data_IF_226324747791
#
_entry.id   IF_226324747791
#
_cell.length_a   1.000
_cell.length_b   1.000
_cell.length_c   1.000
_cell.angle_alpha   90.00
_cell.angle_beta   90.00
_cell.angle_gamma   90.00
#
_symmetry.space_group_name_H-M   'P 1'
#
loop_
_entity.id
_entity.type
_entity.pdbx_description
1 polymer ?
#
# COMPACT_ATOMS: atom_id res chain seq x y z
N UNK A 1 -83.94 5.45 20.79
CA UNK A 1 -84.28 5.30 19.14
C UNK A 1 -83.35 5.18 17.94
N UNK A 2 -82.65 4.52 17.98
CA UNK A 2 -81.80 4.03 16.42
C UNK A 2 -80.47 4.85 16.47
N UNK A 3 -79.67 4.06 15.75
CA UNK A 3 -78.72 3.01 15.30
C UNK A 3 -77.52 3.05 14.97
N UNK A 4 -76.15 2.40 15.25
CA UNK A 4 -74.89 2.46 14.55
C UNK A 4 -74.52 3.04 13.77
N UNK A 5 -73.59 3.45 14.13
CA UNK A 5 -71.77 2.92 13.24
C UNK A 5 -70.58 3.83 13.52
N UNK A 6 -69.33 2.29 14.16
CA UNK A 6 -68.02 2.42 13.82
C UNK A 6 -67.10 3.47 13.82
N UNK A 7 -66.01 3.32 14.68
CA UNK A 7 -64.91 2.23 14.44
C UNK A 7 -63.55 2.45 14.95
N UNK A 8 -62.92 1.79 15.69
CA UNK A 8 -61.67 1.75 16.29
C UNK A 8 -60.78 3.14 16.07
N UNK A 9 -59.81 3.17 16.96
CA UNK A 9 -58.26 3.79 17.03
C UNK A 9 -57.70 3.96 18.53
N UNK A 10 -57.08 2.76 18.83
CA UNK A 10 -55.78 3.50 19.73
C UNK A 10 -56.18 3.75 21.23
N UNK A 11 -55.27 3.00 22.23
CA UNK A 11 -54.38 3.44 23.45
C UNK A 11 -54.09 1.92 24.36
N UNK A 12 -53.84 0.78 24.02
CA UNK A 12 -52.40 0.46 24.83
C UNK A 12 -52.44 1.23 26.16
N UNK A 13 -52.48 0.50 27.41
CA UNK A 13 -51.10 0.30 28.38
C UNK A 13 -51.81 -1.28 28.85
N UNK A 14 -50.76 -2.30 28.47
CA UNK A 14 -50.02 -2.67 29.81
C UNK A 14 -50.13 -3.34 30.69
N UNK A 15 -50.75 -4.90 30.79
CA UNK A 15 -50.58 -5.37 31.40
C UNK A 15 -49.61 -6.58 31.61
N UNK A 16 -48.11 -6.22 31.16
CA UNK A 16 -46.75 -6.95 31.48
C UNK A 16 -46.15 -7.73 32.90
N UNK A 17 -46.64 -8.96 33.03
CA UNK A 17 -46.41 -9.48 34.19
C UNK A 17 -47.20 -10.98 34.34
N UNK A 18 -46.60 -11.88 34.21
CA UNK A 18 -47.35 -13.07 34.12
C UNK A 18 -47.46 -13.98 35.13
N UNK A 19 -48.00 -12.94 36.40
CA UNK A 19 -48.65 -13.70 37.57
C UNK A 19 -49.58 -13.95 37.75
N UNK A 20 -49.90 -15.26 38.00
CA UNK A 20 -51.80 -15.58 38.32
C UNK A 20 -51.60 -16.66 39.40
N UNK A 21 -52.38 -16.26 41.08
CA UNK A 21 -52.29 -16.79 42.27
C UNK A 21 -50.73 -17.62 43.01
N UNK A 22 -49.46 -16.99 42.92
CA UNK A 22 -48.43 -17.32 43.29
C UNK A 22 -47.66 -18.24 42.70
N UNK A 23 -47.84 -18.50 41.50
CA UNK A 23 -47.13 -19.81 40.54
C UNK A 23 -46.76 -19.27 39.31
N UNK A 24 -45.45 -19.58 38.74
CA UNK A 24 -45.17 -19.05 37.43
C UNK A 24 -45.52 -19.97 36.08
N UNK A 25 -46.09 -19.80 34.96
CA UNK A 25 -46.49 -20.97 33.80
C UNK A 25 -45.45 -21.44 33.30
N UNK A 26 -43.95 -21.81 33.55
CA UNK A 26 -43.02 -21.86 32.93
C UNK A 26 -42.14 -22.69 34.46
N UNK A 27 -41.88 -24.05 33.68
CA UNK A 27 -41.23 -25.19 34.82
C UNK A 27 -40.02 -24.71 35.31
N UNK A 28 -39.83 -23.55 35.13
CA UNK A 28 -37.95 -23.23 36.02
C UNK A 28 -38.21 -22.21 36.35
N UNK A 29 -38.98 -21.68 37.45
CA UNK A 29 -39.40 -20.43 38.12
C UNK A 29 -40.59 -20.37 38.89
N UNK A 30 -40.32 -20.94 40.18
CA UNK A 30 -41.09 -21.06 41.27
C UNK A 30 -41.57 -19.66 42.29
N UNK A 31 -40.91 -18.95 41.75
CA UNK A 31 -41.53 -17.53 43.10
C UNK A 31 -41.59 -16.18 42.12
N UNK A 32 -42.32 -15.25 42.54
CA UNK A 32 -42.72 -14.09 42.02
C UNK A 32 -43.64 -13.45 43.17
N UNK A 33 -42.85 -11.99 43.02
CA UNK A 33 -43.39 -10.56 43.45
C UNK A 33 -44.18 -9.52 42.53
N UNK A 34 -44.14 -8.58 43.30
CA UNK A 34 -45.14 -7.02 42.44
C UNK A 34 -44.24 -6.37 41.13
N UNK A 35 -42.64 -7.13 40.66
CA UNK A 35 -42.12 -6.87 40.06
C UNK A 35 -41.92 -7.54 39.16
N UNK A 36 -41.90 -8.97 39.05
CA UNK A 36 -42.14 -10.06 38.13
C UNK A 36 -41.61 -12.01 38.74
N UNK A 37 -41.36 -12.62 37.93
CA UNK A 37 -40.97 -13.70 38.43
C UNK A 37 -39.11 -13.62 38.50
N UNK A 38 -39.02 -14.40 39.72
CA UNK A 38 -37.22 -14.31 39.92
C UNK A 38 -36.63 -15.64 40.38
N UNK A 39 -35.46 -15.79 40.50
CA UNK A 39 -34.57 -16.53 41.29
C UNK A 39 -33.25 -16.67 41.42
N UNK A 40 -32.86 -16.71 42.79
CA UNK A 40 -31.43 -16.15 43.32
C UNK A 40 -30.48 -17.47 42.50
N UNK A 41 -30.75 -18.46 41.60
CA UNK A 41 -30.56 -19.50 41.22
C UNK A 41 -29.68 -19.51 39.83
N UNK A 42 -29.99 -18.37 39.14
CA UNK A 42 -29.89 -18.38 37.91
C UNK A 42 -28.30 -17.37 37.74
N UNK A 43 -27.21 -18.38 38.11
CA UNK A 43 -25.82 -18.21 37.62
C UNK A 43 -25.62 -19.41 36.44
N UNK A 44 -24.54 -19.13 35.57
CA UNK A 44 -24.20 -19.69 34.98
C UNK A 44 -23.52 -21.33 35.42
N UNK A 45 -23.91 -22.52 34.66
CA UNK A 45 -23.38 -23.52 35.57
C UNK A 45 -22.03 -23.97 35.72
N UNK A 46 -21.79 -23.90 37.16
CA UNK A 46 -20.57 -24.04 37.14
C UNK A 46 -20.06 -25.49 37.59
N UNK A 47 -18.81 -26.12 36.77
CA UNK A 47 -18.63 -27.30 36.94
C UNK A 47 -17.33 -27.81 36.91
N UNK A 48 -16.65 -28.70 37.92
CA UNK A 48 -15.32 -29.23 38.02
C UNK A 48 -15.04 -30.68 37.76
N UNK A 49 -16.31 -31.54 36.86
CA UNK A 49 -16.41 -32.27 36.10
C UNK A 49 -17.48 -32.85 35.31
N UNK A 50 -17.46 -33.50 34.00
CA UNK A 50 -18.29 -33.27 32.82
C UNK A 50 -19.57 -33.92 33.44
N UNK A 51 -19.21 -34.37 34.56
CA UNK A 51 -21.30 -34.94 35.36
C UNK A 51 -21.77 -34.19 36.20
N UNK A 52 -20.90 -32.68 36.44
CA UNK A 52 -21.86 -31.52 36.81
C UNK A 52 -22.78 -30.53 35.66
N UNK A 53 -22.06 -31.41 34.67
CA UNK A 53 -22.83 -30.76 32.85
C UNK A 53 -24.52 -31.20 32.86
N UNK A 54 -25.40 -30.36 32.31
CA UNK A 54 -26.56 -31.38 31.56
C UNK A 54 -25.83 -32.49 30.29
N UNK A 55 -27.05 -33.22 29.49
CA UNK A 55 -26.67 -33.77 28.98
C UNK A 55 -26.28 -33.47 27.54
N UNK A 56 -25.24 -33.46 26.74
CA UNK A 56 -24.86 -32.92 25.72
C UNK A 56 -24.33 -31.47 25.91
N UNK A 57 -23.42 -31.64 27.37
CA UNK A 57 -22.56 -30.17 26.93
C UNK A 57 -21.29 -31.44 27.95
N UNK A 58 -20.33 -30.44 28.09
CA UNK A 58 -18.85 -30.70 28.24
C UNK A 58 -18.47 -29.53 29.43
N UNK A 59 -17.45 -29.80 30.19
CA UNK A 59 -16.93 -29.05 31.25
C UNK A 59 -15.65 -28.19 30.43
N UNK A 60 -15.69 -27.22 30.68
CA UNK A 60 -14.59 -26.59 30.51
C UNK A 60 -13.86 -26.01 31.41
N UNK A 61 -12.78 -26.50 31.60
CA UNK A 61 -11.80 -26.95 32.82
C UNK A 61 -11.64 -25.20 33.21
N UNK A 62 -10.92 -24.66 32.35
CA UNK A 62 -10.32 -23.03 32.79
C UNK A 62 -11.37 -22.41 33.03
N UNK A 63 -12.32 -22.01 32.51
CA UNK A 63 -13.38 -21.38 32.76
C UNK A 63 -14.60 -21.52 33.87
N UNK A 64 -14.48 -23.11 34.52
CA UNK A 64 -14.94 -23.84 34.95
C UNK A 64 -16.77 -23.78 35.00
N UNK A 65 -17.32 -23.85 33.35
CA UNK A 65 -18.41 -23.16 33.13
C UNK A 65 -19.21 -24.64 31.79
N UNK A 66 -20.12 -25.01 31.56
CA UNK A 66 -20.46 -25.93 31.18
C UNK A 66 -21.02 -25.44 29.87
N UNK A 67 -20.23 -26.01 28.46
CA UNK A 67 -20.82 -25.50 27.06
C UNK A 67 -21.70 -26.70 26.17
N UNK A 68 -22.32 -26.35 25.87
CA UNK A 68 -23.02 -27.37 24.44
C UNK A 68 -22.05 -28.03 23.80
N UNK A 69 -22.00 -29.42 23.48
CA UNK A 69 -21.43 -29.63 22.63
C UNK A 69 -21.92 -29.57 20.85
N UNK A 70 -22.41 -28.57 20.95
CA UNK A 70 -22.56 -28.55 19.51
C UNK A 70 -22.02 -27.44 18.91
N UNK A 71 -20.86 -26.64 19.86
CA UNK A 71 -20.23 -25.50 19.19
C UNK A 71 -19.19 -25.73 19.02
N UNK A 72 -18.41 -25.50 17.43
CA UNK A 72 -17.10 -25.85 17.15
C UNK A 72 -16.37 -24.79 16.81
N UNK A 73 -16.61 -23.52 17.21
CA UNK A 73 -15.80 -22.07 17.32
C UNK A 73 -16.59 -21.20 18.63
N UNK A 74 -15.26 -20.58 18.62
CA UNK A 74 -15.85 -19.28 19.43
C UNK A 74 -15.01 -17.92 18.75
N UNK A 75 -13.62 -18.19 18.30
CA UNK A 75 -12.55 -17.42 17.94
C UNK A 75 -12.44 -18.03 16.46
N UNK A 76 -12.20 -17.05 15.62
CA UNK A 76 -11.72 -17.81 13.92
C UNK A 76 -11.00 -18.36 14.09
N UNK A 77 -9.74 -18.34 15.05
CA UNK A 77 -8.74 -19.41 14.86
C UNK A 77 -9.10 -20.61 15.65
N UNK A 78 -10.30 -20.72 15.83
CA UNK A 78 -10.60 -22.06 16.07
C UNK A 78 -11.34 -23.20 15.07
N UNK A 79 -11.22 -22.20 13.95
CA UNK A 79 -11.89 -22.24 12.25
C UNK A 79 -10.88 -22.81 11.41
N UNK A 80 -11.27 -23.61 10.53
CA UNK A 80 -10.53 -24.59 9.74
C UNK A 80 -9.85 -22.81 8.91
N UNK A 81 -8.59 -23.17 8.57
CA UNK A 81 -8.11 -21.65 7.22
C UNK A 81 -8.90 -21.37 6.53
N UNK A 82 -8.99 -20.08 6.09
CA UNK A 82 -10.36 -19.92 5.31
C UNK A 82 -11.36 -19.53 5.89
N UNK A 83 -11.91 -19.98 7.08
CA UNK A 83 -13.41 -19.37 7.39
C UNK A 83 -13.07 -18.83 8.52
N UNK A 84 -13.96 -17.80 9.44
CA UNK A 84 -14.37 -17.01 10.33
C UNK A 84 -15.97 -17.70 11.56
N UNK A 85 -15.62 -17.46 12.44
CA UNK A 85 -16.66 -17.37 13.66
C UNK A 85 -17.54 -16.88 13.58
N UNK A 86 -18.76 -17.88 13.11
CA UNK A 86 -19.66 -16.82 13.68
C UNK A 86 -20.24 -17.29 14.96
N UNK A 87 -20.32 -16.51 15.92
CA UNK A 87 -20.66 -16.16 17.05
C UNK A 87 -21.65 -16.38 17.64
N UNK A 88 -22.69 -16.10 16.62
CA UNK A 88 -24.13 -16.13 16.96
C UNK A 88 -24.50 -17.74 16.85
N UNK A 89 -24.34 -18.62 15.86
CA UNK A 89 -24.37 -20.02 15.57
C UNK A 89 -23.68 -20.72 16.28
N UNK A 90 -22.02 -20.20 16.44
CA UNK A 90 -20.91 -20.95 16.82
C UNK A 90 -20.29 -21.71 15.82
N UNK A 91 -20.64 -21.70 14.62
CA UNK A 91 -20.32 -22.49 13.32
C UNK A 91 -19.09 -21.79 12.37
N UNK A 92 -18.48 -22.19 12.06
CA UNK A 92 -17.00 -21.95 11.20
C UNK A 92 -17.99 -21.57 9.60
N UNK A 93 -17.79 -20.52 9.12
CA UNK A 93 -18.40 -19.79 8.01
C UNK A 93 -17.03 -19.48 6.88
N UNK A 94 -17.27 -19.43 5.18
CA UNK A 94 -16.72 -18.71 4.76
C UNK A 94 -17.21 -17.50 4.75
N UNK A 95 -16.34 -16.15 4.58
CA UNK A 95 -16.99 -14.60 4.94
C UNK A 95 -16.97 -14.58 3.29
N UNK A 96 -16.28 -15.10 2.25
CA UNK A 96 -16.19 -14.44 0.69
C UNK A 96 -17.65 -15.07 0.52
N UNK A 97 -18.70 -14.57 0.37
CA UNK A 97 -20.21 -14.67 -0.24
C UNK A 97 -19.85 -14.70 -1.64
N UNK A 98 -18.71 -13.68 -2.27
CA UNK A 98 -18.45 -12.88 -3.60
C UNK A 98 -17.69 -13.49 -4.58
N UNK A 99 -17.00 -14.43 -3.75
CA UNK A 99 -16.04 -15.12 -4.88
C UNK A 99 -14.30 -14.57 -5.22
N UNK A 100 -13.99 -13.09 -4.36
CA UNK A 100 -13.15 -12.45 -4.54
C UNK A 100 -12.05 -12.53 -3.64
N UNK A 101 -10.55 -12.46 -4.28
CA UNK A 101 -9.38 -12.60 -3.44
C UNK A 101 -8.11 -11.95 -4.15
N UNK A 102 -7.25 -11.16 -3.06
CA UNK A 102 -5.92 -11.12 -3.52
C UNK A 102 -5.35 -11.33 -3.42
N UNK A 103 -4.84 -12.53 -2.93
CA UNK A 103 -3.73 -14.30 -2.79
C UNK A 103 -4.77 -15.11 -2.94
N UNK A 104 -4.15 -16.29 -2.94
CA UNK A 104 -4.03 -17.75 -2.99
C UNK A 104 -5.05 -18.06 -1.90
N UNK A 105 -4.58 -16.77 -0.46
CA UNK A 105 -4.85 -17.23 0.38
C UNK A 105 -6.24 -17.06 1.05
N UNK A 106 -6.57 -16.40 0.24
CA UNK A 106 -8.53 -15.98 0.20
C UNK A 106 -9.30 -16.72 -0.35
N UNK A 107 -8.71 -17.93 -0.96
CA UNK A 107 -9.40 -18.82 -1.77
C UNK A 107 -9.91 -20.25 -1.14
N UNK A 108 -11.29 -20.48 -0.90
CA UNK A 108 -11.78 -21.75 -0.55
C UNK A 108 -11.07 -22.83 -0.93
N UNK A 109 -10.49 -24.25 0.16
CA UNK A 109 -10.03 -25.42 -0.28
C UNK A 109 -10.08 -25.58 -2.01
N UNK A 110 -9.20 -25.95 -2.60
CA UNK A 110 -8.73 -26.34 -3.62
C UNK A 110 -9.00 -24.96 -5.00
N UNK A 111 -8.33 -23.80 -4.12
CA UNK A 111 -8.90 -22.93 -5.23
C UNK A 111 -7.37 -21.98 -5.15
N UNK A 112 -6.85 -21.45 -6.16
CA UNK A 112 -6.21 -20.10 -6.04
C UNK A 112 -6.78 -19.32 -6.55
N UNK A 113 -6.28 -18.16 -6.22
CA UNK A 113 -6.57 -16.88 -6.99
C UNK A 113 -6.15 -16.65 -8.26
N UNK A 114 -6.91 -16.12 -9.00
CA UNK A 114 -6.63 -15.91 -10.50
C UNK A 114 -6.34 -13.93 -10.51
N UNK A 115 -5.18 -13.90 -10.62
CA UNK A 115 -4.65 -12.68 -10.19
C UNK A 115 -5.15 -11.47 -11.29
N UNK A 116 -5.49 -11.67 -12.97
CA UNK A 116 -6.11 -10.92 -13.68
C UNK A 116 -7.15 -10.45 -13.60
N UNK A 117 -8.04 -11.54 -12.94
CA UNK A 117 -9.75 -11.53 -12.75
C UNK A 117 -10.58 -10.98 -10.89
N UNK A 118 -8.97 -11.11 -10.16
CA UNK A 118 -9.16 -10.73 -8.86
C UNK A 118 -10.50 -11.82 -8.09
N UNK A 119 -10.45 -12.99 -8.78
CA UNK A 119 -11.41 -14.34 -8.28
C UNK A 119 -10.72 -15.63 -8.42
N UNK A 120 -11.26 -16.39 -7.28
CA UNK A 120 -11.26 -17.57 -6.60
C UNK A 120 -11.29 -18.33 -8.00
N UNK A 121 -10.29 -19.35 -8.46
CA UNK A 121 -10.44 -20.72 -9.50
C UNK A 121 -10.31 -21.74 -9.08
N UNK A 122 -11.27 -22.58 -8.73
CA UNK A 122 -11.40 -24.23 -8.48
C UNK A 122 -9.83 -24.40 -9.22
N UNK A 123 -9.47 -25.44 -8.78
CA UNK A 123 -8.28 -26.59 -9.32
C UNK A 123 -8.21 -27.89 -8.55
N UNK A 124 -7.64 -28.84 -8.70
CA UNK A 124 -7.21 -29.56 -7.68
C UNK A 124 -6.03 -30.11 -6.48
N UNK A 125 -6.32 -30.19 -5.54
CA UNK A 125 -5.73 -30.84 -4.64
C UNK A 125 -4.59 -31.67 -4.79
N UNK A 126 -3.16 -31.35 -3.94
CA UNK A 126 -2.11 -32.37 -4.62
C UNK A 126 -1.15 -32.82 -3.74
N UNK A 127 -0.04 -33.53 -3.92
CA UNK A 127 0.62 -34.25 -2.81
C UNK A 127 2.45 -33.87 -3.59
N UNK A 128 2.47 -33.50 -4.65
CA UNK A 128 3.21 -33.20 -5.60
C UNK A 128 2.74 -32.51 -6.95
N UNK A 129 4.11 -31.70 -7.28
CA UNK A 129 3.67 -30.79 -8.81
C UNK A 129 3.52 -32.18 -9.72
N UNK A 130 3.94 -33.26 -9.63
CA UNK A 130 3.72 -34.33 -10.63
C UNK A 130 2.45 -34.68 -10.92
N UNK A 131 1.55 -33.91 -9.93
CA UNK A 131 0.02 -34.24 -10.06
C UNK A 131 -0.81 -33.22 -10.30
N UNK A 132 0.17 -32.01 -10.95
CA UNK A 132 -1.03 -31.08 -11.57
C UNK A 132 -0.20 -30.82 -12.69
N UNK A 133 -1.61 -30.29 -13.74
CA UNK A 133 -1.87 -30.00 -15.21
C UNK A 133 -0.46 -29.00 -15.51
N UNK A 134 -0.03 -29.55 -17.07
CA UNK A 134 1.19 -28.53 -17.74
C UNK A 134 0.95 -27.22 -17.13
N UNK A 135 1.67 -26.51 -16.60
CA UNK A 135 2.03 -25.23 -15.92
C UNK A 135 1.05 -24.79 -14.76
N UNK A 136 1.23 -25.45 -14.10
CA UNK A 136 0.80 -25.93 -12.83
C UNK A 136 1.76 -26.68 -11.63
N UNK A 137 1.69 -25.99 -10.61
CA UNK A 137 2.91 -26.81 -9.40
C UNK A 137 1.76 -27.10 -8.12
N UNK A 138 2.21 -27.76 -7.24
CA UNK A 138 1.76 -28.08 -6.12
C UNK A 138 2.15 -26.95 -5.06
N UNK A 139 1.91 -25.94 -4.72
CA UNK A 139 2.03 -25.25 -3.88
C UNK A 139 2.05 -25.91 -2.18
N UNK A 140 2.26 -24.75 -1.15
CA UNK A 140 2.48 -24.80 0.28
C UNK A 140 1.05 -25.19 0.79
N UNK A 141 0.48 -25.03 0.05
CA UNK A 141 -1.43 -25.55 0.47
C UNK A 141 -1.69 -26.70 -0.16
N UNK A 142 -0.95 -27.60 -0.54
CA UNK A 142 -1.52 -28.61 -1.21
C UNK A 142 -2.55 -28.33 -2.51
N UNK A 143 -2.42 -27.59 -3.23
CA UNK A 143 -3.21 -26.95 -4.10
C UNK A 143 -2.42 -26.69 -5.70
N UNK A 144 -3.03 -27.05 -6.46
CA UNK A 144 -2.75 -26.90 -8.15
C UNK A 144 -2.50 -25.67 -8.34
N UNK A 145 -1.56 -25.11 -8.01
CA UNK A 145 -1.38 -23.67 -8.55
C UNK A 145 -1.03 -23.59 -9.86
N UNK A 146 -1.13 -22.01 -10.81
CA UNK A 146 -0.28 -21.68 -11.77
C UNK A 146 0.81 -21.56 -11.57
N UNK A 147 2.16 -22.25 -12.51
CA UNK A 147 3.44 -22.19 -12.18
C UNK A 147 3.74 -20.44 -12.58
N UNK A 148 4.46 -20.03 -11.76
CA UNK A 148 4.92 -18.52 -12.26
C UNK A 148 5.49 -18.74 -13.52
N UNK A 149 4.91 -18.80 -14.56
CA UNK A 149 5.75 -18.77 -15.87
C UNK A 149 5.44 -17.95 -17.01
N UNK A 150 6.19 -17.24 -17.02
CA UNK A 150 6.49 -16.29 -18.43
C UNK A 150 7.96 -15.90 -18.23
N UNK A 151 8.38 -15.41 -19.90
CA UNK A 151 9.61 -14.26 -19.93
C UNK A 151 9.65 -13.74 -19.03
N UNK A 152 10.82 -13.74 -18.47
CA UNK A 152 10.76 -12.60 -17.80
C UNK A 152 12.18 -12.12 -18.14
N UNK A 153 12.23 -10.24 -17.96
CA UNK A 153 13.66 -9.41 -17.71
C UNK A 153 13.94 -9.51 -16.23
N UNK A 154 13.13 -8.81 -15.48
CA UNK A 154 13.30 -9.00 -13.95
C UNK A 154 12.95 -9.33 -13.21
N UNK A 155 12.74 -9.50 -12.06
CA UNK A 155 12.32 -9.77 -10.73
C UNK A 155 10.56 -9.62 -10.57
N UNK A 156 10.59 -8.41 -10.51
CA UNK A 156 9.57 -7.89 -10.54
C UNK A 156 7.94 -8.41 -11.62
N UNK A 157 8.71 -9.23 -12.46
CA UNK A 157 7.42 -9.91 -12.99
C UNK A 157 7.23 -10.92 -13.03
N UNK A 158 8.05 -11.71 -11.96
CA UNK A 158 7.94 -13.33 -11.32
C UNK A 158 7.29 -13.36 -9.94
N UNK A 159 6.20 -13.88 -9.55
CA UNK A 159 5.23 -13.71 -8.82
C UNK A 159 5.84 -14.07 -7.61
N UNK A 160 5.44 -13.34 -6.49
CA UNK A 160 5.59 -13.93 -4.99
C UNK A 160 6.80 -15.08 -4.82
N UNK A 161 7.69 -15.11 -4.12
CA UNK A 161 8.35 -16.86 -4.17
C UNK A 161 9.36 -17.29 -5.03
N UNK A 162 9.24 -16.31 -6.34
CA UNK A 162 10.07 -16.04 -7.54
C UNK A 162 11.20 -14.74 -8.18
N UNK A 163 12.00 -15.47 -8.54
CA UNK A 163 13.20 -14.16 -9.18
C UNK A 163 12.99 -15.10 -10.89
N UNK A 164 13.87 -13.28 -11.52
CA UNK A 164 14.16 -14.06 -12.98
C UNK A 164 15.79 -14.60 -12.64
N UNK A 165 15.57 -15.38 -13.37
CA UNK A 165 16.83 -16.02 -13.85
C UNK A 165 17.21 -16.47 -15.36
N UNK A 166 17.97 -15.73 -16.12
CA UNK A 166 18.44 -16.25 -17.42
C UNK A 166 16.90 -16.07 -18.25
N UNK A 167 16.23 -15.22 -18.08
CA UNK A 167 15.18 -14.65 -18.47
C UNK A 167 13.72 -15.79 -18.44
N UNK A 168 13.74 -16.34 -17.44
CA UNK A 168 12.54 -17.50 -16.58
C UNK A 168 12.69 -17.26 -15.09
N UNK A 169 11.21 -17.20 -14.37
CA UNK A 169 11.24 -16.80 -13.24
C UNK A 169 11.61 -18.89 -13.16
N UNK A 170 12.27 -18.32 -11.94
CA UNK A 170 12.90 -19.19 -11.10
C UNK A 170 12.30 -19.12 -9.50
N UNK A 171 11.99 -20.28 -8.74
CA UNK A 171 11.47 -21.16 -7.56
C UNK A 171 12.43 -20.26 -6.38
N UNK A 172 11.58 -19.33 -5.57
CA UNK A 172 13.21 -19.68 -4.18
C UNK A 172 11.58 -19.58 -3.43
N UNK A 173 12.57 -19.06 -2.13
CA UNK A 173 11.63 -18.86 -0.48
C UNK A 173 10.84 -17.18 -0.30
N UNK A 174 9.59 -17.16 0.56
CA UNK A 174 9.55 -16.40 0.91
C UNK A 174 10.32 -15.57 2.34
N UNK A 175 10.91 -14.23 2.65
CA UNK A 175 10.94 -13.64 3.54
C UNK A 175 10.22 -12.78 4.25
N UNK A 176 9.24 -13.28 4.68
CA UNK A 176 8.42 -12.44 6.17
C UNK A 176 8.82 -11.61 6.42
N UNK A 177 8.90 -10.42 7.22
CA UNK A 177 10.02 -9.73 8.16
C UNK A 177 9.86 -10.14 9.19
N UNK A 178 11.41 -10.27 9.21
CA UNK A 178 12.57 -11.14 10.18
C UNK A 178 13.15 -12.33 9.88
N UNK A 179 12.89 -12.92 9.08
CA UNK A 179 13.33 -14.04 8.20
C UNK A 179 14.83 -13.64 6.94
N UNK A 180 15.82 -14.22 7.31
CA UNK A 180 17.03 -14.21 6.64
C UNK A 180 17.13 -14.96 5.76
N UNK A 181 17.40 -14.53 4.50
CA UNK A 181 17.29 -15.39 3.56
C UNK A 181 18.58 -16.37 3.03
N UNK A 182 19.05 -17.28 2.82
CA UNK A 182 19.90 -18.69 3.04
C UNK A 182 20.48 -19.13 1.71
N UNK A 183 22.15 -19.15 1.18
CA UNK A 183 22.45 -20.16 0.32
C UNK A 183 22.65 -19.69 -0.43
N UNK A 184 22.07 -19.89 -1.53
CA UNK A 184 22.34 -19.16 -3.10
C UNK A 184 21.08 -18.02 -3.79
N UNK A 185 20.10 -17.56 -2.81
CA UNK A 185 19.52 -16.52 -2.48
C UNK A 185 19.32 -15.65 -1.13
N UNK A 186 20.52 -15.04 -1.03
CA UNK A 186 20.68 -14.77 0.27
C UNK A 186 20.40 -13.27 0.76
N UNK A 187 19.70 -12.60 -0.18
CA UNK A 187 19.32 -11.30 0.00
C UNK A 187 17.48 -10.92 -0.08
N UNK A 188 17.20 -10.47 1.03
CA UNK A 188 15.26 -10.12 0.49
C UNK A 188 14.74 -8.87 0.01
N UNK A 189 14.69 -9.40 -0.83
CA UNK A 189 13.98 -7.93 -1.96
C UNK A 189 12.49 -7.53 -1.04
N UNK A 190 12.63 -6.34 -1.99
CA UNK A 190 10.95 -5.93 -1.56
C UNK A 190 9.27 -6.04 -1.60
N UNK A 191 9.38 -7.70 -2.60
CA UNK A 191 8.56 -8.35 -2.34
C UNK A 191 8.17 -9.60 -1.33
N UNK A 192 9.59 -9.53 -0.58
CA UNK A 192 9.33 -10.46 0.20
C UNK A 192 9.91 -11.75 -0.15
N UNK A 193 10.52 -12.15 -1.26
CA UNK A 193 11.43 -13.00 -1.76
C UNK A 193 13.15 -12.86 -1.72
N UNK A 194 13.14 -13.95 -1.41
CA UNK A 194 15.02 -14.18 -1.18
C UNK A 194 15.59 -14.23 -2.73
N UNK A 195 16.08 -13.84 -3.08
CA UNK A 195 16.80 -13.62 -4.59
C UNK A 195 18.28 -13.49 -3.98
N UNK A 196 19.16 -14.05 -5.16
CA UNK A 196 20.79 -14.19 -5.53
C UNK A 196 20.97 -12.71 -5.59
N UNK A 197 22.38 -13.08 -5.09
CA UNK A 197 23.36 -12.37 -4.45
C UNK A 197 24.09 -11.73 -6.34
N UNK A 198 23.65 -10.70 -6.96
CA UNK A 198 23.58 -10.48 -8.30
C UNK A 198 25.16 -9.98 -8.56
N UNK A 199 26.33 -10.62 -8.03
CA UNK A 199 27.59 -10.55 -8.88
C UNK A 199 28.31 -11.25 -9.63
N UNK A 200 28.73 -10.68 -10.82
CA UNK A 200 28.38 -9.34 -11.18
C UNK A 200 26.62 -8.92 -11.17
N UNK A 201 26.36 -7.44 -11.29
CA UNK A 201 25.14 -7.42 -11.41
C UNK A 201 24.49 -7.17 -12.76
N UNK A 202 22.81 -7.63 -12.74
CA UNK A 202 22.56 -8.22 -13.75
C UNK A 202 22.55 -7.20 -15.30
N UNK A 203 22.55 -8.02 -16.65
CA UNK A 203 23.05 -7.30 -17.33
C UNK A 203 21.36 -6.58 -17.69
N UNK A 204 21.20 -5.58 -18.59
CA UNK A 204 20.43 -4.61 -19.16
C UNK A 204 20.30 -4.47 -19.89
N UNK A 205 19.51 -4.03 -21.14
CA UNK A 205 19.30 -3.00 -21.92
C UNK A 205 19.19 -1.54 -21.66
N UNK A 206 18.13 -0.99 -20.66
CA UNK A 206 17.51 -0.22 -19.90
C UNK A 206 16.60 -0.28 -18.95
N UNK A 207 16.23 0.91 -17.99
CA UNK A 207 16.07 0.18 -17.22
C UNK A 207 14.69 -0.20 -16.40
N UNK A 208 13.88 -0.83 -17.40
CA UNK A 208 12.78 -1.91 -17.73
C UNK A 208 13.60 -3.15 -17.20
N UNK A 209 14.86 -3.73 -17.85
CA UNK A 209 15.35 -4.70 -17.14
C UNK A 209 16.11 -5.19 -15.89
N UNK A 210 15.72 -3.78 -15.32
CA UNK A 210 16.81 -4.02 -13.54
C UNK A 210 14.87 -3.74 -12.75
N UNK A 211 15.70 -4.26 -11.33
CA UNK A 211 14.69 -4.26 -10.05
C UNK A 211 14.64 -2.69 -10.05
N UNK A 212 13.32 -2.65 -9.08
CA UNK A 212 12.84 -1.67 -8.66
C UNK A 212 13.67 -0.94 -7.71
N UNK A 213 14.33 0.59 -7.55
CA UNK A 213 15.43 1.67 -7.22
C UNK A 213 16.82 1.04 -8.07
N UNK A 214 17.00 0.34 -8.92
CA UNK A 214 18.28 0.46 -9.84
C UNK A 214 17.88 1.09 -11.26
N UNK A 215 19.17 1.45 -11.87
CA UNK A 215 18.80 2.18 -13.08
C UNK A 215 20.15 1.17 -14.36
N UNK A 216 19.84 1.27 -15.36
CA UNK A 216 21.14 0.55 -16.60
C UNK A 216 21.56 1.84 -16.37
N UNK A 217 22.99 1.10 -16.23
CA UNK A 217 24.20 2.07 -16.47
C UNK A 217 25.33 0.86 -17.29
N UNK A 218 25.67 1.19 -18.30
CA UNK A 218 26.80 0.59 -18.97
C UNK A 218 26.52 -1.34 -19.36
N UNK A 219 24.98 -1.20 -19.88
CA UNK A 219 24.71 -2.15 -20.16
C UNK A 219 24.59 -3.21 -18.81
N UNK A 220 24.60 -3.08 -17.69
CA UNK A 220 24.58 -3.51 -16.04
C UNK A 220 23.85 -2.46 -15.27
N UNK A 221 22.88 -3.17 -14.71
CA UNK A 221 21.93 -2.73 -13.49
C UNK A 221 23.03 -2.30 -12.08
N UNK A 222 22.53 -1.22 -11.54
CA UNK A 222 23.17 -0.56 -10.59
C UNK A 222 22.23 0.12 -10.13
N UNK A 223 22.56 -0.16 -8.65
CA UNK A 223 21.48 0.67 -7.73
C UNK A 223 21.88 2.21 -8.00
N UNK A 224 20.20 2.50 -7.89
CA UNK A 224 20.18 4.23 -8.25
C UNK A 224 20.96 4.79 -6.35
N UNK A 225 21.84 5.65 -6.52
CA UNK A 225 22.28 6.60 -5.50
C UNK A 225 21.39 7.17 -5.04
N UNK A 226 20.86 7.14 -3.80
CA UNK A 226 19.83 7.64 -3.09
C UNK A 226 20.51 9.27 -3.22
N UNK A 227 19.90 10.19 -3.91
CA UNK A 227 19.79 11.84 -3.71
C UNK A 227 20.43 12.37 -2.64
N UNK A 228 21.73 13.21 -2.27
CA UNK A 228 21.76 13.89 -1.26
C UNK A 228 20.07 14.73 -0.83
N UNK A 229 19.32 14.47 0.41
CA UNK A 229 17.94 15.06 0.99
C UNK A 229 18.20 16.58 0.83
N UNK A 230 19.06 17.30 0.62
CA UNK A 230 19.03 18.37 0.80
C UNK A 230 18.52 19.38 -1.01
N UNK A 231 18.66 18.34 -2.15
CA UNK A 231 18.43 18.54 -3.09
C UNK A 231 16.98 18.12 -3.22
N UNK A 232 16.37 17.44 -2.43
CA UNK A 232 14.73 17.29 -2.87
C UNK A 232 14.02 18.55 -2.47
N UNK A 233 12.61 18.28 -3.52
CA UNK A 233 12.16 19.77 -3.40
C UNK A 233 10.68 18.78 -1.99
N UNK A 234 10.02 19.59 -1.82
CA UNK A 234 9.03 19.16 -0.77
C UNK A 234 7.62 19.64 -1.47
N UNK A 235 7.43 21.17 -1.53
CA UNK A 235 6.59 21.85 -1.88
C UNK A 235 7.29 22.47 -3.36
N UNK A 236 5.47 22.53 -4.01
CA UNK A 236 6.44 22.99 -5.67
C UNK A 236 7.09 24.45 -5.90
N UNK A 237 6.92 25.60 -4.75
CA UNK A 237 7.52 26.38 -4.42
C UNK A 237 8.88 26.14 -4.52
N UNK A 238 9.35 25.33 -4.16
CA UNK A 238 11.24 24.94 -3.82
C UNK A 238 11.84 24.81 -6.05
N UNK A 239 10.84 24.54 -6.02
CA UNK A 239 11.14 24.33 -7.96
C UNK A 239 11.10 25.70 -8.90
N UNK A 240 10.98 26.50 -8.63
CA UNK A 240 11.64 27.98 -8.92
C UNK A 240 10.01 28.64 -9.92
N UNK A 241 9.84 28.77 -10.59
CA UNK A 241 8.98 29.77 -10.78
C UNK A 241 8.24 29.15 -11.75
N UNK A 242 6.98 28.47 -11.09
CA UNK A 242 5.64 27.40 -11.97
C UNK A 242 6.16 25.99 -12.35
N UNK A 243 7.19 25.81 -11.10
CA UNK A 243 7.69 23.93 -11.04
C UNK A 243 6.93 23.27 -10.45
N UNK A 244 6.66 21.84 -10.50
CA UNK A 244 6.02 21.27 -9.60
C UNK A 244 7.10 20.19 -8.75
N UNK A 245 6.40 20.12 -7.57
CA UNK A 245 7.33 19.30 -6.71
C UNK A 245 6.84 17.96 -6.85
N UNK A 246 7.56 16.89 -7.19
CA UNK A 246 6.59 15.70 -7.66
C UNK A 246 7.42 14.61 -6.79
N UNK A 247 7.40 13.37 -5.73
CA UNK A 247 8.43 12.95 -5.31
C UNK A 247 9.59 13.09 -4.83
N UNK A 248 9.79 14.31 -4.57
CA UNK A 248 11.00 14.77 -4.14
C UNK A 248 12.03 15.68 -5.39
N UNK A 249 11.34 15.32 -6.68
CA UNK A 249 12.13 16.19 -7.77
C UNK A 249 11.38 17.43 -8.19
N UNK A 250 12.04 18.02 -8.77
CA UNK A 250 11.60 19.36 -9.68
C UNK A 250 11.17 18.88 -10.97
N UNK A 251 10.32 19.29 -11.48
CA UNK A 251 9.30 19.43 -12.60
C UNK A 251 9.45 20.65 -12.86
N UNK A 252 9.83 21.18 -14.38
CA UNK A 252 10.02 22.46 -14.53
C UNK A 252 9.01 22.76 -15.95
N UNK A 253 8.21 23.48 -15.79
CA UNK A 253 7.12 23.62 -17.46
C UNK A 253 7.48 23.88 -18.36
N UNK A 254 6.94 23.46 -19.58
CA UNK A 254 7.22 22.80 -20.92
C UNK A 254 6.79 23.34 -21.94
N UNK A 255 6.73 23.58 -22.94
CA UNK A 255 5.64 23.70 -24.14
C UNK A 255 5.85 22.29 -25.10
N UNK A 256 7.49 22.21 -25.59
CA UNK A 256 7.76 20.87 -25.86
C UNK A 256 9.20 20.69 -25.56
N UNK A 257 9.91 19.51 -25.92
CA UNK A 257 10.65 18.59 -25.34
C UNK A 257 11.62 19.27 -25.30
N UNK A 258 12.07 20.86 -25.92
CA UNK A 258 13.81 21.60 -26.34
C UNK A 258 13.71 22.26 -24.88
N UNK A 259 12.58 22.64 -23.87
CA UNK A 259 12.43 22.91 -22.32
C UNK A 259 12.95 21.86 -21.46
N UNK A 260 12.86 20.45 -21.84
CA UNK A 260 13.16 19.61 -20.69
C UNK A 260 14.87 19.64 -21.33
N UNK A 261 15.41 18.62 -19.56
CA UNK A 261 16.92 18.23 -19.46
C UNK A 261 17.17 16.95 -20.17
N UNK A 262 17.77 16.47 -20.34
CA UNK A 262 18.59 15.54 -20.61
C UNK A 262 17.46 14.18 -20.01
N UNK A 263 16.68 13.04 -20.85
CA UNK A 263 15.87 12.30 -20.39
C UNK A 263 14.61 12.14 -20.18
N UNK A 264 14.29 13.59 -20.33
CA UNK A 264 13.07 14.12 -20.10
C UNK A 264 12.30 14.44 -21.37
N UNK A 265 10.87 14.20 -21.35
CA UNK A 265 10.15 14.49 -22.30
C UNK A 265 9.09 15.57 -22.08
N UNK A 266 8.27 16.40 -22.47
CA UNK A 266 7.19 17.13 -22.40
C UNK A 266 5.73 16.40 -22.12
N UNK A 267 5.26 16.34 -20.81
CA UNK A 267 4.36 15.50 -20.88
C UNK A 267 3.32 15.95 -21.12
N UNK A 268 2.31 16.25 -21.23
CA UNK A 268 0.82 16.58 -21.61
C UNK A 268 0.59 17.47 -20.39
N UNK A 269 0.54 17.01 -19.54
CA UNK A 269 0.35 17.71 -18.82
C UNK A 269 1.03 19.42 -18.32
N UNK A 270 1.56 19.19 -19.17
CA UNK A 270 2.67 20.96 -19.72
C UNK A 270 4.10 20.97 -18.36
N UNK A 271 4.49 19.58 -17.73
CA UNK A 271 5.26 19.56 -17.21
C UNK A 271 6.77 18.64 -18.11
N UNK A 272 7.85 18.94 -17.59
CA UNK A 272 8.63 17.81 -17.66
C UNK A 272 8.84 17.00 -16.97
N UNK A 273 8.79 15.54 -17.89
CA UNK A 273 8.84 14.04 -16.78
C UNK A 273 10.40 13.58 -17.61
N UNK A 274 10.09 12.39 -16.85
CA UNK A 274 11.41 11.67 -17.26
C UNK A 274 10.67 11.15 -18.22
N UNK A 275 10.96 10.16 -19.86
CA UNK A 275 10.55 9.67 -20.70
C UNK A 275 10.45 8.28 -19.92
N UNK A 276 9.16 7.51 -19.94
CA UNK A 276 8.78 6.41 -19.22
C UNK A 276 9.14 5.19 -20.45
N UNK A 277 9.20 5.79 -21.24
CA UNK A 277 9.79 4.68 -22.44
C UNK A 277 11.48 4.53 -22.58
N UNK A 278 11.97 3.94 -22.15
CA UNK A 278 13.67 3.63 -22.59
C UNK A 278 14.45 3.62 -24.20
N UNK A 279 15.57 4.50 -23.82
CA UNK A 279 15.95 4.86 -25.34
C UNK A 279 16.34 3.22 -25.25
N UNK A 280 16.40 3.43 -27.37
CA UNK A 280 17.19 2.43 -28.06
C UNK A 280 18.29 2.52 -28.74
N UNK A 281 19.20 3.77 -28.37
CA UNK A 281 20.30 4.05 -28.58
C UNK A 281 21.79 3.51 -28.83
N UNK A 282 21.72 2.98 -27.08
CA UNK A 282 22.24 2.03 -27.21
C UNK A 282 21.99 0.48 -25.57
N UNK A 283 23.06 0.23 -25.44
CA UNK A 283 23.01 -1.00 -24.91
C UNK A 283 24.14 -0.83 -23.53
N UNK A 284 25.07 -0.60 -24.36
CA UNK A 284 26.52 -0.60 -23.50
C UNK A 284 27.32 0.89 -23.73
N UNK A 285 28.55 1.50 -23.11
CA UNK A 285 28.88 2.62 -23.34
C UNK A 285 29.54 2.52 -24.73
N UNK A 286 30.17 1.26 -25.25
CA UNK A 286 30.91 1.07 -26.61
C UNK A 286 29.66 1.64 -27.70
N UNK A 287 28.41 1.46 -27.80
CA UNK A 287 27.67 1.08 -28.72
C UNK A 287 27.51 3.30 -28.99
N UNK A 288 28.00 3.95 -27.85
CA UNK A 288 27.74 5.48 -27.83
C UNK A 288 29.09 6.05 -28.45
N UNK A 289 29.39 6.85 -28.98
CA UNK A 289 31.14 7.94 -29.55
C UNK A 289 31.57 7.86 -27.82
N UNK A 290 32.87 8.00 -27.54
CA UNK A 290 33.63 7.90 -26.81
C UNK A 290 33.61 9.29 -25.72
N UNK A 291 32.38 9.96 -25.94
CA UNK A 291 32.14 11.01 -25.06
C UNK A 291 31.30 10.78 -24.63
N UNK A 292 30.34 9.58 -24.10
CA UNK A 292 29.43 9.51 -23.78
C UNK A 292 29.18 8.53 -23.00
N UNK A 293 27.98 8.20 -22.01
CA UNK A 293 27.75 7.00 -20.93
C UNK A 293 26.37 6.76 -21.59
N UNK A 294 26.17 4.94 -21.91
CA UNK A 294 24.51 4.56 -21.64
C UNK A 294 24.22 4.44 -20.19
N UNK A 295 22.84 5.02 -20.58
CA UNK A 295 22.31 5.11 -19.38
C UNK A 295 20.48 4.83 -20.01
N UNK A 296 19.71 4.20 -19.25
CA UNK A 296 18.57 3.76 -19.90
C UNK A 296 18.02 3.81 -21.20
N UNK A 297 19.23 3.37 -22.01
CA UNK A 297 19.56 2.70 -23.17
C UNK A 297 18.79 4.02 -24.45
N UNK A 298 19.94 5.50 -23.32
CA UNK A 298 20.36 6.90 -23.89
C UNK A 298 21.96 7.06 -24.19
N UNK A 299 22.31 7.70 -24.68
CA UNK A 299 23.72 7.99 -24.54
C UNK A 299 24.33 9.47 -24.25
N UNK A 300 24.03 9.77 -23.13
CA UNK A 300 24.00 10.43 -22.15
C UNK A 300 25.63 11.64 -21.93
N UNK A 301 25.60 12.68 -22.39
CA UNK A 301 27.01 13.55 -22.28
C UNK A 301 27.78 12.97 -21.23
N UNK A 302 28.98 13.02 -21.15
CA UNK A 302 29.88 12.96 -20.24
C UNK A 302 30.44 15.14 -19.77
N UNK A 303 30.52 15.28 -18.45
CA UNK A 303 30.56 16.68 -18.17
C UNK A 303 31.85 16.33 -16.87
N UNK A 304 32.09 17.33 -16.64
CA UNK A 304 32.56 18.07 -15.55
C UNK A 304 32.37 19.29 -14.78
N UNK A 305 31.86 19.98 -15.28
CA UNK A 305 30.56 20.80 -14.58
C UNK A 305 29.48 20.85 -15.33
N UNK A 306 28.52 21.96 -14.54
CA UNK A 306 27.57 22.29 -15.06
C UNK A 306 27.29 22.93 -16.49
N UNK A 307 28.31 23.96 -16.98
CA UNK A 307 28.59 24.00 -18.24
C UNK A 307 28.75 23.84 -19.62
N UNK A 308 29.50 22.12 -19.01
CA UNK A 308 29.63 21.59 -20.01
C UNK A 308 28.32 20.55 -20.63
N UNK A 309 27.37 20.56 -19.94
CA UNK A 309 26.36 20.01 -20.65
C UNK A 309 25.47 20.86 -21.39
N UNK A 310 25.06 20.31 -22.47
CA UNK A 310 24.33 20.96 -23.57
C UNK A 310 23.04 21.67 -23.83
N UNK A 311 22.27 20.88 -22.67
CA UNK A 311 20.83 21.74 -22.76
C UNK A 311 21.10 22.60 -21.10
N UNK A 312 20.13 24.03 -21.28
CA UNK A 312 19.75 24.79 -20.32
C UNK A 312 19.43 23.97 -18.96
N UNK A 313 18.72 23.02 -19.25
CA UNK A 313 17.95 22.20 -18.11
C UNK A 313 18.57 20.88 -17.87
N UNK A 314 19.92 21.03 -18.23
CA UNK A 314 20.83 19.91 -17.44
C UNK A 314 21.58 20.36 -16.43
N UNK A 315 21.59 19.25 -15.48
CA UNK A 315 23.28 19.33 -14.84
C UNK A 315 24.56 18.34 -15.26
N UNK A 316 25.38 18.66 -14.34
CA UNK A 316 26.39 17.80 -14.06
C UNK A 316 26.62 16.54 -12.60
N UNK A 317 26.00 15.57 -12.94
CA UNK A 317 26.14 14.54 -11.99
C UNK A 317 26.58 13.34 -11.99
N UNK A 318 27.67 13.54 -11.34
CA UNK A 318 28.55 12.39 -11.07
C UNK A 318 29.58 12.36 -12.31
N UNK A 319 29.60 13.49 -12.66
CA UNK A 319 30.82 13.15 -14.48
C UNK A 319 29.26 12.77 -15.83
N UNK A 320 28.13 12.64 -15.23
CA UNK A 320 27.14 12.62 -16.62
C UNK A 320 26.25 13.64 -16.41
N UNK A 321 25.79 14.10 -17.94
CA UNK A 321 24.76 15.16 -17.83
C UNK A 321 23.16 14.20 -17.44
N UNK A 322 22.65 14.75 -16.92
CA UNK A 322 20.87 14.49 -16.60
C UNK A 322 20.25 15.55 -16.13
N UNK A 323 19.29 15.77 -16.36
CA UNK A 323 18.20 16.76 -16.13
C UNK A 323 18.27 17.10 -14.36
N UNK A 324 17.82 18.37 -14.94
CA UNK A 324 18.25 19.44 -13.48
C UNK A 324 16.85 19.19 -12.83
N UNK A 325 16.87 18.35 -12.00
CA UNK A 325 15.49 18.15 -11.43
C UNK A 325 15.57 18.37 -9.54
N UNK A 326 16.79 19.45 -9.23
CA UNK A 326 16.97 19.48 -8.27
C UNK A 326 16.04 20.69 -7.49
N UNK A 327 15.59 21.03 -6.22
CA UNK A 327 15.13 22.62 -5.56
C UNK A 327 15.99 23.45 -5.43
N UNK A 328 15.59 24.52 -6.10
CA UNK A 328 15.79 25.93 -6.62
C UNK A 328 15.15 26.26 -5.37
N UNK A 329 15.50 26.92 -4.30
CA UNK A 329 14.82 27.83 -3.61
C UNK A 329 15.18 29.01 -3.85
N UNK A 330 13.73 29.77 -3.68
CA UNK A 330 13.76 30.92 -4.16
C UNK A 330 14.65 32.22 -3.29
N UNK A 331 15.20 31.76 -2.12
CA UNK A 331 16.43 32.44 -1.50
C UNK A 331 17.07 31.36 -0.75
N UNK A 332 18.40 32.58 -0.18
CA UNK A 332 19.39 31.52 0.80
C UNK A 332 19.76 32.58 2.17
N UNK A 333 19.02 33.47 1.72
CA UNK A 333 19.22 34.73 3.12
C UNK A 333 17.87 35.88 2.60
N UNK A 334 17.23 36.39 3.70
CA UNK A 334 16.31 37.81 3.51
C UNK A 334 16.97 38.61 2.22
N UNK A 335 18.46 39.04 2.29
CA UNK A 335 18.15 40.21 0.95
C UNK A 335 18.15 39.64 -0.18
N UNK A 336 17.81 37.92 -0.45
CA UNK A 336 17.35 37.38 -1.79
C UNK A 336 15.43 37.67 -2.03
N UNK A 337 15.33 38.59 -1.13
CA UNK A 337 13.75 38.44 -1.13
C UNK A 337 12.91 40.03 -1.35
N UNK A 338 11.84 40.34 -1.52
CA UNK A 338 11.71 41.80 -1.87
C UNK A 338 10.52 42.17 -1.14
N UNK A 339 10.02 43.27 -1.24
CA UNK A 339 8.64 43.57 -0.45
C UNK A 339 8.55 43.58 0.88
N UNK A 340 9.78 43.14 2.03
CA UNK A 340 9.64 42.99 3.16
C UNK A 340 9.45 41.55 3.50
N UNK A 341 9.91 40.43 3.00
CA UNK A 341 9.72 38.90 2.48
C UNK A 341 10.99 38.79 3.61
N UNK A 342 10.95 37.71 3.93
CA UNK A 342 11.60 36.90 4.83
C UNK A 342 12.18 35.48 4.43
N UNK A 343 13.44 35.25 4.16
CA UNK A 343 13.87 33.65 3.82
C UNK A 343 13.35 33.02 4.67
N UNK A 344 12.41 32.17 4.48
CA UNK A 344 12.23 30.72 5.38
C UNK A 344 12.05 29.45 4.97
N UNK A 345 12.96 28.51 4.93
CA UNK A 345 13.19 26.95 4.64
C UNK A 345 13.09 27.54 2.76
N UNK A 346 13.89 28.24 2.35
CA UNK A 346 13.81 28.50 0.84
C UNK A 346 12.93 29.13 0.40
N UNK A 347 11.94 30.00 0.43
CA UNK A 347 11.11 30.36 0.12
C UNK A 347 10.87 31.96 0.74
N UNK A 348 10.54 32.57 -0.04
CA UNK A 348 10.53 34.27 0.35
C UNK A 348 8.93 34.13 1.04
N UNK A 349 9.21 34.18 2.27
CA UNK A 349 7.66 34.39 2.69
C UNK A 349 7.59 35.20 3.73
N UNK A 350 6.09 35.84 3.71
CA UNK A 350 5.35 37.31 3.73
C UNK A 350 5.46 36.61 5.84
N UNK A 351 6.03 37.49 6.75
CA UNK A 351 6.24 37.62 8.06
C UNK A 351 4.25 38.04 8.86
N UNK A 352 3.77 36.90 9.57
CA UNK A 352 2.84 37.66 10.23
C UNK A 352 2.24 37.24 11.35
N UNK A 353 1.57 37.96 11.77
CA UNK A 353 1.21 38.11 13.44
C UNK A 353 -0.32 37.78 13.47
N UNK A 354 -1.17 38.07 12.09
CA UNK A 354 -2.22 37.39 11.86
C UNK A 354 -2.83 37.40 10.31
N UNK A 355 -4.34 36.68 10.35
CA UNK A 355 -5.21 36.34 8.97
C UNK A 355 -4.78 37.74 8.12
N UNK A 356 -4.66 38.88 8.62
CA UNK A 356 -4.84 39.73 7.72
C UNK A 356 -4.13 40.25 7.22
N UNK A 357 -2.43 39.65 7.87
CA UNK A 357 -1.25 39.72 7.25
C UNK A 357 -0.93 39.44 5.78
N UNK A 358 -2.09 38.14 5.57
CA UNK A 358 -2.02 37.22 4.69
C UNK A 358 -2.80 37.38 3.45
N UNK A 359 -4.15 38.19 4.00
CA UNK A 359 -5.25 38.52 3.00
C UNK A 359 -4.68 38.94 1.71
N UNK A 360 -3.70 39.73 1.05
CA UNK A 360 -2.64 40.24 0.02
C UNK A 360 -2.40 39.35 -0.78
N UNK A 361 -2.16 38.24 -0.33
CA UNK A 361 -0.88 37.26 -0.93
C UNK A 361 -1.95 36.13 -1.83
N UNK A 362 -1.35 35.93 -2.68
CA UNK A 362 -1.82 34.98 -4.15
C UNK A 362 -1.92 33.22 -3.02
N UNK A 363 -3.36 32.55 -3.18
CA UNK A 363 -3.91 31.68 -2.86
C UNK A 363 -4.60 31.91 -1.20
N UNK A 364 -4.84 33.39 -0.93
CA UNK A 364 -4.87 33.82 0.17
C UNK A 364 -4.46 32.47 1.40
N UNK A 365 -3.53 32.55 1.50
CA UNK A 365 -2.90 31.62 2.48
C UNK A 365 -3.12 32.02 4.22
N UNK A 366 -3.29 31.33 4.96
CA UNK A 366 -2.95 31.76 6.55
C UNK A 366 -1.71 31.70 7.43
N UNK A 367 -2.18 32.71 8.33
CA UNK A 367 -0.83 33.15 9.19
C UNK A 367 -0.59 31.37 9.99
N UNK A 368 0.27 31.08 9.90
CA UNK A 368 0.94 29.92 10.70
C UNK A 368 1.30 30.01 11.64
N UNK A 369 1.07 28.84 12.72
CA UNK A 369 2.50 28.78 13.22
C UNK A 369 3.27 29.66 14.20
N UNK A 370 4.22 29.33 12.46
CA UNK A 370 5.43 29.88 12.75
C UNK A 370 5.95 31.53 12.32
N UNK A 371 4.76 32.07 12.40
CA UNK A 371 4.54 33.34 12.19
C UNK A 371 5.12 34.32 10.38
N UNK A 372 4.33 33.09 9.25
CA UNK A 372 4.48 33.52 8.06
C UNK A 372 3.45 32.10 7.52
N UNK A 373 3.09 33.14 6.00
CA UNK A 373 1.93 32.97 5.63
C UNK A 373 2.36 31.72 4.65
N UNK A 374 1.20 30.79 4.88
CA UNK A 374 2.14 29.84 4.47
C UNK A 374 0.33 29.08 3.75
N UNK A 375 0.40 27.96 2.58
CA UNK A 375 -0.89 26.90 2.27
C UNK A 375 -1.49 26.05 2.81
N UNK A 376 -2.30 25.54 3.10
CA UNK A 376 -2.56 24.84 3.19
C UNK A 376 -1.77 23.12 3.42
N UNK A 377 -1.43 22.81 2.79
CA UNK A 377 -0.17 22.08 2.21
C UNK A 377 0.84 22.35 2.81
N UNK A 378 1.61 23.37 2.71
CA UNK A 378 2.41 23.78 3.66
C UNK A 378 2.65 23.54 5.40
N UNK A 379 1.06 23.42 5.49
CA UNK A 379 0.80 24.10 7.25
C UNK A 379 0.81 21.90 7.80
N UNK A 380 0.11 21.12 6.60
CA UNK A 380 -0.39 20.33 6.83
C UNK A 380 0.12 19.50 4.88
N UNK A 381 1.78 19.19 5.50
CA UNK A 381 2.08 18.17 4.59
C UNK A 381 2.32 16.67 5.08
N UNK A 382 1.09 16.19 3.69
CA UNK A 382 1.21 14.49 3.79
C UNK A 382 2.32 13.66 3.34
N UNK A 383 3.39 14.29 3.01
CA UNK A 383 4.16 13.33 2.07
C UNK A 383 5.44 14.12 2.14
N UNK A 384 6.90 13.63 1.70
CA UNK A 384 7.86 14.46 1.33
C UNK A 384 8.04 13.37 -0.33
N UNK A 385 7.84 12.14 0.08
CA UNK A 385 7.77 10.97 -1.28
C UNK A 385 6.69 10.23 -1.45
N UNK A 386 6.49 9.96 -2.39
CA UNK A 386 5.38 8.74 -2.89
C UNK A 386 5.38 7.47 -2.14
N UNK A 387 6.39 7.12 -1.39
CA UNK A 387 6.59 6.03 -0.35
C UNK A 387 5.86 6.08 0.85
N UNK A 388 5.53 7.56 1.34
CA UNK A 388 5.01 7.54 2.27
C UNK A 388 3.19 7.77 2.40
N UNK A 389 3.04 7.54 1.09
CA UNK A 389 1.57 7.67 0.21
C UNK A 389 0.86 6.16 0.36
N UNK A 390 0.03 6.16 0.28
CA UNK A 390 -0.78 4.73 0.26
C UNK A 390 -0.46 4.31 -1.19
N UNK A 391 -0.50 3.23 -1.69
CA UNK A 391 -0.41 2.32 -2.51
C UNK A 391 -1.05 3.06 -3.73
N UNK A 392 -0.02 3.44 -5.14
CA UNK A 392 -0.94 4.21 -6.27
C UNK A 392 -0.92 5.31 -6.06
N UNK A 393 -0.64 6.35 -4.91
CA UNK A 393 -0.58 7.75 -5.25
C UNK A 393 0.73 8.43 -4.74
N UNK A 394 0.59 9.45 -5.64
CA UNK A 394 2.28 10.25 -5.73
C UNK A 394 2.22 11.00 -5.08
N UNK A 395 3.29 11.25 -4.37
CA UNK A 395 3.82 12.55 -3.55
C UNK A 395 3.66 13.82 -4.51
N UNK A 396 2.88 14.87 -4.79
CA UNK A 396 2.84 15.98 -5.23
C UNK A 396 2.61 17.52 -4.48
N UNK A 397 3.53 18.24 -4.55
CA UNK A 397 3.18 19.48 -3.36
C UNK A 397 3.16 19.24 -1.75
N UNK A 398 3.94 18.36 -1.51
CA UNK A 398 3.79 17.57 0.18
C UNK A 398 2.16 16.67 0.03
N UNK A 399 1.36 16.52 -0.59
CA UNK A 399 0.24 15.73 -0.85
C UNK A 399 0.16 14.63 -1.89
N UNK A 400 -0.54 13.40 -1.38
CA UNK A 400 -0.68 12.55 -1.63
C UNK A 400 -2.09 11.80 -2.34
N UNK A 401 -1.16 12.35 -3.96
CA UNK A 401 -2.34 12.39 -4.73
C UNK A 401 -2.44 11.41 -5.91
N UNK A 402 -3.38 11.26 -7.00
CA UNK A 402 -3.04 10.53 -8.10
C UNK A 402 -3.27 10.42 -9.00
N UNK A 403 -2.71 11.81 -9.38
CA UNK A 403 -2.50 12.87 -10.58
C UNK A 403 -1.85 14.13 -10.60
N UNK A 404 -1.50 14.64 -11.16
CA UNK A 404 -0.93 16.06 -11.35
C UNK A 404 -1.19 16.80 -13.18
#
# INVERSE_FOLDING_TARGET
>A
MRLYLLSAVLLSSLFLSGCWTGTCEEPLCPYCDGSGCYDESCQPAFCNAEEDCMYMEYCNYDLHQCFPSDIICYYDWECPYGTVCDRMTGTCSNPNVDNTCHSDWDCPVNAYCNEFTGLCQQTEGCSSSAECDEGFYCDERAVCSPEPVGPCANDAQCGLGAYCDAGVCVDSTLCPAGVECEGLTPICDERGTCIPDRDPPQPCGNDLACEAGEQCVDGLCTATTPRDPMWNCQFSEHCGENGVCVDGHCYGPCLDESNCGTGQICAPNGFCQDDPNPGTECVANADCDGSFVCINGLCHNVCSTESTCPGEFDRCLDGTCVANDIARPECYNNGNCMGGEECFEGICRVPCTDATDCAGCPGNPICATGGYCMDNNDINPECALSSECTLGLLCVDAMCTSSY
#
